data_IF_432255104306
#
_entry.id   IF_432255104306
#
_cell.length_a   1.000
_cell.length_b   1.000
_cell.length_c   1.000
_cell.angle_alpha   90.00
_cell.angle_beta   90.00
_cell.angle_gamma   90.00
#
_symmetry.space_group_name_H-M   'P 1'
#
loop_
_entity.id
_entity.type
_entity.pdbx_description
1 polymer ?
#
# COMPACT_ATOMS: atom_id res chain seq x y z
N UNK A 1 11.61 -48.32 -26.07
CA UNK A 1 10.72 -47.46 -24.58
C UNK A 1 11.40 -46.60 -24.46
N UNK A 2 12.83 -46.78 -24.85
CA UNK A 2 13.61 -45.26 -24.03
C UNK A 2 13.43 -43.38 -24.62
N UNK A 3 12.83 -42.99 -25.69
CA UNK A 3 12.53 -42.09 -26.53
C UNK A 3 11.97 -40.83 -25.73
N UNK A 4 11.10 -41.54 -25.19
CA UNK A 4 9.50 -40.45 -23.69
C UNK A 4 10.52 -39.80 -22.73
N UNK A 5 11.80 -40.47 -22.15
CA UNK A 5 12.08 -40.35 -20.96
C UNK A 5 13.08 -39.42 -21.08
N UNK A 6 13.72 -38.67 -22.18
CA UNK A 6 14.56 -37.85 -22.60
C UNK A 6 13.80 -36.70 -23.20
N UNK A 7 12.76 -36.36 -23.34
CA UNK A 7 12.15 -35.11 -23.89
C UNK A 7 11.16 -34.07 -22.07
N UNK A 8 11.36 -35.53 -21.19
CA UNK A 8 10.94 -35.12 -19.90
C UNK A 8 12.53 -33.70 -19.02
N UNK A 9 13.53 -34.07 -19.72
CA UNK A 9 14.45 -33.82 -19.43
C UNK A 9 14.80 -32.47 -20.19
N UNK A 10 14.49 -31.87 -21.15
CA UNK A 10 14.50 -30.65 -22.08
C UNK A 10 14.65 -29.54 -20.69
N UNK A 11 15.37 -29.01 -21.26
CA UNK A 11 15.59 -27.66 -19.93
C UNK A 11 14.89 -26.48 -20.93
N UNK A 12 13.18 -26.44 -19.98
CA UNK A 12 12.32 -25.67 -20.39
C UNK A 12 12.90 -24.00 -20.89
N UNK A 13 13.48 -23.75 -19.35
CA UNK A 13 14.12 -22.48 -19.76
C UNK A 13 15.65 -22.39 -18.82
N UNK A 14 16.42 -21.70 -19.84
CA UNK A 14 17.37 -20.97 -18.47
C UNK A 14 17.36 -19.99 -17.51
N UNK A 15 18.06 -20.36 -15.86
CA UNK A 15 18.10 -19.19 -15.42
C UNK A 15 18.25 -18.23 -15.51
N UNK A 16 18.81 -17.72 -17.06
CA UNK A 16 19.05 -16.19 -17.46
C UNK A 16 17.66 -15.56 -18.25
N UNK A 17 17.19 -17.04 -19.11
CA UNK A 17 15.77 -16.15 -19.66
C UNK A 17 14.81 -16.47 -18.50
N UNK A 18 14.27 -17.18 -17.94
CA UNK A 18 13.66 -16.80 -16.70
C UNK A 18 13.71 -15.72 -15.92
N UNK A 19 14.97 -15.01 -15.41
CA UNK A 19 15.44 -13.63 -15.25
C UNK A 19 15.10 -12.63 -16.36
N UNK A 20 14.95 -12.73 -17.25
CA UNK A 20 14.57 -11.75 -18.00
C UNK A 20 13.41 -11.47 -18.28
N UNK A 21 13.14 -12.73 -18.77
CA UNK A 21 11.10 -12.53 -18.34
C UNK A 21 10.85 -11.84 -17.51
N UNK A 22 11.17 -12.29 -15.76
CA UNK A 22 10.95 -12.14 -15.00
C UNK A 22 10.90 -10.68 -14.68
N UNK A 23 11.63 -9.94 -15.09
CA UNK A 23 12.47 -8.34 -15.10
C UNK A 23 11.64 -7.91 -16.12
N UNK A 24 11.43 -8.63 -17.04
CA UNK A 24 10.52 -7.53 -18.22
C UNK A 24 8.97 -7.66 -17.92
N UNK A 25 8.73 -8.96 -17.12
CA UNK A 25 7.33 -8.81 -17.42
C UNK A 25 6.50 -8.33 -15.43
N UNK A 26 7.59 -8.01 -14.57
CA UNK A 26 7.41 -7.82 -13.66
C UNK A 26 8.33 -6.38 -12.90
N UNK A 27 8.13 -5.41 -13.96
CA UNK A 27 9.38 -4.20 -13.55
C UNK A 27 9.27 -3.63 -11.94
N UNK A 28 10.47 -3.52 -11.11
CA UNK A 28 10.63 -2.46 -9.91
C UNK A 28 9.36 -1.56 -10.13
N UNK A 29 8.79 -1.40 -9.28
CA UNK A 29 7.72 -0.21 -8.79
C UNK A 29 9.09 1.22 -8.25
N UNK A 30 9.70 1.51 -8.37
CA UNK A 30 10.11 2.83 -7.37
C UNK A 30 9.11 4.10 -6.87
N UNK A 31 8.37 3.70 -5.74
CA UNK A 31 7.16 4.50 -5.12
C UNK A 31 8.07 5.32 -4.27
N UNK A 32 8.57 6.24 -3.92
CA UNK A 32 9.22 7.22 -3.27
C UNK A 32 7.86 7.13 -2.05
N UNK A 33 8.07 7.24 -0.60
CA UNK A 33 9.46 7.19 0.42
C UNK A 33 10.15 5.87 0.25
N UNK A 34 9.06 4.40 -0.07
CA UNK A 34 9.46 3.06 -0.30
C UNK A 34 10.34 2.80 -1.37
N UNK A 35 11.25 3.47 -1.52
CA UNK A 35 12.72 3.34 -2.83
C UNK A 35 13.29 2.44 -2.25
N UNK A 36 13.66 2.27 -1.55
CA UNK A 36 14.87 1.49 -0.83
C UNK A 36 15.16 -0.03 -0.95
N UNK A 37 13.49 -0.67 -1.21
CA UNK A 37 13.74 -1.71 -1.50
C UNK A 37 12.93 -1.92 -2.76
N UNK A 38 13.52 -2.81 -3.22
CA UNK A 38 12.80 -3.13 -5.15
C UNK A 38 11.60 -3.66 -4.84
N UNK A 39 10.72 -2.78 -4.69
CA UNK A 39 8.85 -3.68 -4.60
C UNK A 39 8.73 -3.80 -6.40
N UNK A 40 7.97 -4.89 -6.42
CA UNK A 40 7.19 -5.49 -7.53
C UNK A 40 6.00 -6.00 -7.69
N UNK A 41 5.27 -6.06 -8.44
CA UNK A 41 3.96 -6.83 -8.72
C UNK A 41 3.86 -8.59 -8.23
N UNK A 42 2.98 -9.20 -7.59
CA UNK A 42 3.30 -10.19 -6.57
C UNK A 42 3.51 -9.83 -5.19
N UNK A 43 4.39 -8.93 -4.79
CA UNK A 43 4.52 -8.32 -3.56
C UNK A 43 3.59 -8.11 -2.63
N UNK A 44 3.77 -8.23 -1.30
CA UNK A 44 2.58 -7.84 -0.30
C UNK A 44 3.24 -6.90 0.79
N UNK A 45 2.45 -5.79 0.78
CA UNK A 45 3.11 -4.25 1.60
C UNK A 45 2.55 -4.37 2.90
N UNK A 46 3.06 -4.34 3.44
CA UNK A 46 1.90 -3.93 4.85
C UNK A 46 2.44 -2.67 5.57
N UNK A 47 1.76 -1.51 5.43
CA UNK A 47 2.11 0.25 6.22
C UNK A 47 1.32 -0.63 7.85
N UNK A 48 2.39 -0.34 8.70
CA UNK A 48 1.58 -0.23 10.17
C UNK A 48 2.25 1.05 10.10
N UNK A 49 1.46 1.33 11.25
CA UNK A 49 1.49 2.75 12.24
C UNK A 49 0.26 3.10 12.93
N UNK A 50 0.67 4.16 14.39
CA UNK A 50 -0.53 4.75 15.03
C UNK A 50 -1.33 5.45 13.76
N UNK A 51 -2.94 5.84 14.46
CA UNK A 51 -3.67 6.04 13.52
C UNK A 51 -3.68 7.51 12.74
N UNK A 52 -2.71 8.47 13.30
CA UNK A 52 -1.63 9.82 12.95
C UNK A 52 -0.43 9.69 11.95
N UNK A 53 0.08 8.18 11.41
CA UNK A 53 1.29 8.07 10.85
C UNK A 53 1.01 8.40 9.42
N UNK A 54 -0.29 9.07 9.01
CA UNK A 54 -0.06 9.47 7.26
C UNK A 54 0.23 8.62 6.66
N UNK A 55 -0.07 7.08 6.75
CA UNK A 55 -0.37 5.70 6.01
C UNK A 55 -1.08 5.82 4.69
N UNK A 56 -2.30 6.53 4.85
CA UNK A 56 -3.15 6.59 3.69
C UNK A 56 -2.75 7.85 2.64
N UNK A 57 -2.11 8.69 2.77
CA UNK A 57 -0.89 10.07 2.05
C UNK A 57 -0.02 8.96 1.34
N UNK A 58 0.47 8.15 1.75
CA UNK A 58 1.48 7.43 1.21
C UNK A 58 1.38 6.61 0.42
N UNK A 59 -0.22 5.88 0.42
CA UNK A 59 -0.81 5.27 -0.20
C UNK A 59 -1.48 5.87 -1.70
N UNK A 60 -1.87 6.88 -1.31
CA UNK A 60 -2.51 8.37 -2.15
C UNK A 60 -1.07 8.56 -3.49
N UNK A 61 0.02 8.51 -2.68
CA UNK A 61 1.34 8.40 -3.57
C UNK A 61 1.28 7.52 -4.78
N UNK A 62 1.55 6.26 -4.32
CA UNK A 62 1.37 5.13 -5.00
C UNK A 62 0.35 5.25 -6.02
N UNK A 63 -0.83 5.60 -5.40
CA UNK A 63 -1.98 5.58 -6.13
C UNK A 63 -1.84 6.51 -7.87
N UNK A 64 -1.19 7.52 -7.13
CA UNK A 64 -0.74 8.74 -8.18
C UNK A 64 0.25 8.82 -8.96
N UNK A 65 1.38 8.24 -8.40
CA UNK A 65 2.45 7.31 -9.31
C UNK A 65 1.92 6.40 -10.16
N UNK A 66 1.31 5.75 -9.97
CA UNK A 66 0.52 4.13 -10.64
C UNK A 66 0.03 5.39 -12.12
N UNK A 67 -1.19 6.07 -11.98
CA UNK A 67 -2.33 6.15 -12.75
C UNK A 67 -1.59 7.21 -13.73
N UNK A 68 -0.25 7.84 -12.93
CA UNK A 68 0.18 9.30 -13.79
C UNK A 68 1.18 8.15 -15.00
N UNK A 69 0.97 8.89 -16.48
CA UNK A 69 1.95 8.47 -17.27
C UNK A 69 3.39 8.80 -17.59
N UNK A 70 4.53 7.56 -17.87
CA UNK A 70 5.76 8.40 -18.30
C UNK A 70 5.58 9.49 -18.42
N UNK A 71 5.41 9.71 -19.95
CA UNK A 71 5.17 10.94 -21.02
C UNK A 71 3.66 10.99 -21.49
N UNK A 72 3.51 12.22 -21.66
CA UNK A 72 2.03 12.76 -21.95
C UNK A 72 2.69 13.93 -22.90
N UNK A 73 2.37 14.45 -24.14
CA UNK A 73 1.98 15.27 -25.11
C UNK A 73 3.48 15.70 -25.20
N UNK A 74 4.97 15.15 -25.21
CA UNK A 74 6.20 15.43 -24.83
C UNK A 74 6.85 15.74 -23.43
N UNK A 75 5.96 15.49 -22.21
CA UNK A 75 6.47 16.32 -20.93
C UNK A 75 6.57 15.02 -20.20
N UNK A 76 7.82 15.10 -19.19
CA UNK A 76 7.59 13.97 -18.72
C UNK A 76 7.22 14.16 -17.46
N UNK A 77 6.06 12.87 -16.72
CA UNK A 77 5.65 12.98 -15.12
C UNK A 77 5.88 12.15 -14.60
N UNK A 78 6.84 10.95 -15.11
CA UNK A 78 7.50 10.14 -14.17
C UNK A 78 6.65 9.21 -13.62
N UNK A 79 5.29 8.62 -13.98
CA UNK A 79 4.35 7.70 -13.52
C UNK A 79 4.58 6.25 -14.16
N UNK A 80 3.39 5.43 -13.78
CA UNK A 80 3.46 4.39 -14.61
C UNK A 80 2.54 3.80 -15.54
N UNK A 81 1.42 4.59 -15.92
CA UNK A 81 0.43 5.07 -17.02
C UNK A 81 -0.52 3.54 -16.60
N UNK A 82 -0.56 3.02 -15.48
CA UNK A 82 -1.42 1.28 -14.78
C UNK A 82 -2.34 2.23 -14.54
N UNK A 83 -3.60 1.26 -14.19
CA UNK A 83 -4.75 1.92 -13.21
C UNK A 83 -4.48 1.19 -11.85
N UNK A 84 -5.05 1.73 -10.81
CA UNK A 84 -4.85 1.78 -9.28
C UNK A 84 -6.06 1.46 -8.53
N UNK A 85 -6.29 0.09 -7.99
CA UNK A 85 -7.37 -0.04 -7.55
C UNK A 85 -7.07 0.33 -5.85
N UNK A 86 -8.27 1.02 -5.01
CA UNK A 86 -8.37 1.33 -4.04
C UNK A 86 -9.60 1.01 -2.78
N UNK A 87 -9.09 0.02 -2.23
CA UNK A 87 -10.64 -0.28 -1.65
C UNK A 87 -10.34 0.60 0.03
N UNK A 88 -11.35 0.63 0.43
CA UNK A 88 -11.68 1.30 1.32
C UNK A 88 -12.54 0.68 2.35
N UNK A 89 -11.49 0.23 3.48
CA UNK A 89 -12.78 -0.35 4.36
C UNK A 89 -12.77 0.28 5.86
N UNK A 90 -12.15 1.30 6.05
CA UNK A 90 -12.41 2.26 7.25
C UNK A 90 -13.45 3.75 6.94
N UNK A 91 -13.45 3.80 5.66
CA UNK A 91 -14.43 5.12 5.01
C UNK A 91 -14.13 6.40 5.40
N UNK A 92 -12.89 6.40 5.16
CA UNK A 92 -11.86 7.92 5.49
C UNK A 92 -11.34 7.90 4.39
N UNK A 93 -11.30 7.70 3.19
CA UNK A 93 -10.97 8.04 1.56
C UNK A 93 -11.23 9.55 1.67
N UNK A 94 -10.42 10.64 1.10
CA UNK A 94 -10.56 12.04 1.06
C UNK A 94 -10.52 11.93 -0.66
N UNK A 95 -11.37 11.78 -1.59
CA UNK A 95 -11.08 12.08 -2.54
C UNK A 95 -10.91 13.62 -3.07
N UNK A 96 -11.06 14.67 -2.62
CA UNK A 96 -10.72 15.45 -2.63
C UNK A 96 -9.54 15.98 -2.55
N UNK A 97 -8.69 15.59 -1.68
CA UNK A 97 -7.03 15.21 -1.34
C UNK A 97 -6.39 14.50 -2.41
N UNK A 98 -7.01 13.62 -2.84
CA UNK A 98 -6.39 12.70 -3.82
C UNK A 98 -6.48 13.76 -5.08
N UNK A 99 -7.31 14.42 -5.49
CA UNK A 99 -7.46 15.26 -6.80
C UNK A 99 -6.40 16.15 -6.66
N UNK A 100 -6.27 17.09 -5.63
CA UNK A 100 -5.59 18.19 -5.27
C UNK A 100 -4.46 17.32 -5.46
N UNK A 101 -3.84 16.59 -4.72
CA UNK A 101 -2.24 15.93 -4.72
C UNK A 101 -2.11 15.36 -6.37
N UNK A 102 -3.14 14.61 -6.75
CA UNK A 102 -2.75 14.16 -8.48
C UNK A 102 -2.22 15.84 -9.49
N UNK A 103 -3.61 16.97 -9.08
CA UNK A 103 -3.27 18.17 -10.22
C UNK A 103 -1.96 18.90 -9.61
N UNK A 104 -2.02 18.49 -8.65
CA UNK A 104 -0.96 19.28 -8.09
C UNK A 104 0.53 18.48 -8.70
N UNK A 105 0.46 17.29 -8.44
CA UNK A 105 1.90 16.35 -9.05
C UNK A 105 1.55 16.57 -10.85
N UNK A 106 0.59 16.63 -11.86
CA UNK A 106 0.55 17.24 -13.29
C UNK A 106 1.24 18.57 -13.33
N UNK A 107 1.27 19.36 -12.21
CA UNK A 107 1.15 20.96 -12.46
C UNK A 107 2.99 21.30 -12.75
N UNK A 108 3.14 20.51 -11.68
CA UNK A 108 4.93 20.42 -10.81
C UNK A 108 5.53 20.33 -12.27
N UNK A 109 5.41 19.03 -13.25
CA UNK A 109 5.80 18.58 -13.72
C UNK A 109 6.18 19.15 -15.22
N UNK A 110 4.61 20.11 -15.30
CA UNK A 110 4.66 20.37 -16.66
C UNK A 110 5.75 22.10 -16.33
N UNK A 111 5.53 22.67 -15.28
CA UNK A 111 6.16 24.02 -14.86
C UNK A 111 7.86 23.73 -14.83
N UNK A 112 8.42 22.32 -14.21
CA UNK A 112 9.56 21.81 -14.19
C UNK A 112 10.33 21.34 -15.51
N UNK A 113 9.52 21.46 -16.46
CA UNK A 113 10.08 21.52 -17.77
C UNK A 113 10.50 22.78 -18.75
N UNK A 114 10.32 23.51 -17.41
CA UNK A 114 10.47 25.35 -18.36
C UNK A 114 11.23 26.21 -17.56
N UNK A 115 11.80 25.22 -16.53
CA UNK A 115 13.13 26.07 -15.55
C UNK A 115 14.45 26.01 -15.98
N UNK A 116 15.18 26.71 -16.89
CA UNK A 116 16.02 26.56 -17.93
C UNK A 116 16.24 27.49 -18.63
N UNK A 117 15.10 28.38 -18.96
CA UNK A 117 15.00 29.89 -20.00
C UNK A 117 14.71 30.78 -18.79
N UNK A 118 15.35 31.83 -17.98
CA UNK A 118 14.63 33.07 -17.82
C UNK A 118 13.49 33.52 -18.70
N UNK A 119 12.68 33.60 -18.57
CA UNK A 119 11.36 34.51 -19.07
C UNK A 119 10.25 35.07 -18.20
N UNK A 120 10.36 36.31 -18.83
CA UNK A 120 9.13 37.43 -18.11
C UNK A 120 7.98 37.13 -17.97
N UNK A 121 7.53 37.54 -16.47
CA UNK A 121 6.40 37.20 -16.05
C UNK A 121 5.07 37.41 -16.78
N UNK A 122 5.06 37.94 -18.30
CA UNK A 122 3.85 38.16 -18.60
C UNK A 122 3.20 36.92 -19.68
N UNK A 123 4.44 36.37 -20.32
CA UNK A 123 4.36 35.21 -21.05
C UNK A 123 3.69 34.24 -20.10
N UNK A 124 4.03 33.68 -18.91
CA UNK A 124 3.40 32.97 -18.10
C UNK A 124 1.83 32.63 -17.88
N UNK A 125 1.30 33.82 -18.18
CA UNK A 125 -0.31 33.99 -17.92
C UNK A 125 -1.24 33.36 -20.03
N UNK A 126 -0.16 33.46 -20.62
CA UNK A 126 -1.06 33.61 -22.25
C UNK A 126 -0.12 32.05 -22.04
N UNK A 127 0.90 31.34 -21.43
CA UNK A 127 0.90 29.69 -21.35
C UNK A 127 0.41 29.11 -20.54
N UNK A 128 -0.36 29.38 -19.62
CA UNK A 128 -1.04 28.77 -18.37
C UNK A 128 -2.21 28.50 -19.06
N UNK A 129 -2.82 29.72 -19.82
CA UNK A 129 -4.31 29.65 -20.50
C UNK A 129 -4.18 28.63 -21.89
N UNK A 130 -3.09 27.89 -22.55
CA UNK A 130 -2.83 27.16 -23.19
C UNK A 130 -2.68 25.95 -22.80
N UNK A 131 -2.31 25.55 -21.44
CA UNK A 131 -1.52 24.50 -20.81
C UNK A 131 -3.04 23.69 -20.01
N UNK A 132 -4.06 24.80 -19.11
CA UNK A 132 -5.51 24.37 -18.54
C UNK A 132 -5.73 23.22 -19.20
N UNK A 133 -6.17 23.36 -20.90
CA UNK A 133 -7.26 22.47 -21.26
C UNK A 133 -6.17 20.79 -21.61
N UNK A 134 -5.16 20.93 -21.29
CA UNK A 134 -4.16 20.06 -21.82
C UNK A 134 -4.26 18.90 -20.17
N UNK A 135 -4.23 19.77 -19.16
CA UNK A 135 -3.92 19.17 -17.89
C UNK A 135 -5.22 18.91 -17.23
N UNK A 136 -6.42 19.19 -18.09
CA UNK A 136 -7.75 18.97 -17.93
C UNK A 136 -8.05 17.37 -18.49
N UNK A 137 -7.29 16.86 -19.97
CA UNK A 137 -7.89 15.73 -20.40
C UNK A 137 -6.84 14.82 -19.85
N UNK A 138 -5.45 15.01 -19.28
CA UNK A 138 -4.90 14.26 -18.10
C UNK A 138 -4.89 14.16 -16.88
N UNK A 139 -5.75 15.25 -16.02
CA UNK A 139 -6.32 14.27 -15.10
C UNK A 139 -7.37 13.73 -15.63
N UNK A 140 -8.64 14.03 -16.29
CA UNK A 140 -9.69 12.88 -16.49
C UNK A 140 -8.90 11.64 -17.08
N UNK A 141 -8.39 11.65 -17.65
CA UNK A 141 -7.49 10.10 -17.65
C UNK A 141 -6.94 9.71 -16.46
N UNK A 142 -6.31 9.90 -16.03
CA UNK A 142 -6.05 9.22 -15.09
C UNK A 142 -6.83 8.88 -13.69
N UNK A 143 -7.99 10.26 -13.48
CA UNK A 143 -9.26 10.04 -12.73
C UNK A 143 -9.94 8.62 -13.16
N UNK A 144 -10.06 8.26 -14.15
CA UNK A 144 -10.46 6.92 -14.84
C UNK A 144 -9.96 5.74 -14.80
N UNK A 145 -8.29 6.01 -14.20
CA UNK A 145 -7.44 5.08 -14.09
C UNK A 145 -7.77 4.40 -12.25
N UNK A 146 -8.11 5.36 -11.89
CA UNK A 146 -8.57 5.75 -10.36
C UNK A 146 -9.74 4.62 -10.06
N UNK A 147 -9.22 3.07 -9.65
CA UNK A 147 -10.34 2.21 -9.35
C UNK A 147 -11.16 2.62 -7.69
N UNK A 148 -11.78 2.92 -7.62
CA UNK A 148 -12.24 3.21 -6.24
C UNK A 148 -13.82 2.57 -5.50
N UNK A 149 -13.54 1.61 -4.41
CA UNK A 149 -14.38 0.53 -4.01
C UNK A 149 -14.52 1.05 -2.16
N UNK A 150 -15.61 1.26 -1.72
CA UNK A 150 -15.58 1.50 -0.20
C UNK A 150 -16.38 -0.24 0.26
N UNK A 151 -16.02 -0.94 1.57
CA UNK A 151 -16.60 -1.93 1.97
C UNK A 151 -16.99 -1.29 3.23
N UNK A 152 -18.11 -1.78 3.79
CA UNK A 152 -18.55 -1.70 5.26
C UNK A 152 -18.53 -2.87 6.29
N UNK A 153 -18.53 -3.95 5.37
CA UNK A 153 -17.94 -4.99 6.72
C UNK A 153 -16.78 -6.31 5.92
N UNK A 154 -16.88 -7.28 6.71
CA UNK A 154 -16.08 -7.96 6.06
C UNK A 154 -16.66 -9.14 5.29
N UNK A 155 -18.10 -9.06 4.91
CA UNK A 155 -19.14 -10.01 4.01
C UNK A 155 -18.97 -9.12 2.44
N UNK A 156 -19.00 -7.87 2.97
CA UNK A 156 -18.67 -6.96 1.46
C UNK A 156 -17.33 -6.80 1.14
N UNK A 157 -16.41 -6.74 1.64
CA UNK A 157 -14.89 -6.94 1.53
C UNK A 157 -14.69 -8.53 0.77
N UNK A 158 -15.40 -9.52 0.89
CA UNK A 158 -15.05 -10.89 0.52
C UNK A 158 -15.85 -10.78 -0.63
N UNK A 159 -17.26 -10.60 -0.88
CA UNK A 159 -17.78 -10.41 -1.91
C UNK A 159 -16.90 -9.93 -3.24
N UNK A 160 -16.37 -8.37 -2.59
CA UNK A 160 -15.66 -7.58 -3.44
C UNK A 160 -14.40 -8.47 -4.05
N UNK A 161 -13.50 -9.14 -3.05
CA UNK A 161 -12.45 -9.83 -3.70
C UNK A 161 -12.64 -10.95 -4.68
N UNK A 162 -14.22 -11.50 -4.33
CA UNK A 162 -14.26 -13.03 -5.39
C UNK A 162 -14.64 -12.21 -6.47
N UNK A 163 -15.37 -11.40 -6.50
CA UNK A 163 -15.92 -10.74 -7.93
C UNK A 163 -14.99 -9.83 -8.73
N UNK A 164 -13.61 -9.76 -8.25
CA UNK A 164 -12.54 -8.84 -8.62
C UNK A 164 -12.36 -9.18 -9.61
N UNK A 165 -12.13 -10.67 -10.42
CA UNK A 165 -11.34 -10.84 -11.41
C UNK A 165 -11.99 -10.26 -12.49
N UNK A 166 -13.37 -10.54 -12.60
CA UNK A 166 -14.32 -10.20 -13.63
C UNK A 166 -14.44 -8.70 -13.62
N UNK A 167 -14.36 -8.10 -12.69
CA UNK A 167 -14.02 -6.38 -12.69
C UNK A 167 -12.93 -6.22 -13.77
N UNK A 168 -11.91 -6.41 -13.04
CA UNK A 168 -10.66 -6.32 -13.54
C UNK A 168 -10.34 -6.67 -15.23
N UNK A 169 -11.40 -7.54 -15.52
CA UNK A 169 -10.92 -8.36 -17.01
C UNK A 169 -12.08 -6.69 -17.65
N UNK A 170 -13.65 -6.93 -17.08
CA UNK A 170 -13.87 -5.63 -17.66
C UNK A 170 -13.18 -4.25 -17.68
N UNK A 171 -12.44 -4.31 -16.81
CA UNK A 171 -11.26 -2.47 -16.82
C UNK A 171 -10.71 -2.45 -17.83
N UNK A 172 -10.07 -3.44 -17.88
CA UNK A 172 -8.80 -4.00 -18.94
C UNK A 172 -9.20 -4.15 -20.42
N UNK A 173 -10.66 -4.44 -20.68
CA UNK A 173 -11.09 -4.62 -22.25
C UNK A 173 -11.24 -2.82 -22.58
N UNK A 174 -12.27 -2.28 -21.71
CA UNK A 174 -12.48 -1.16 -21.47
C UNK A 174 -11.32 0.37 -21.75
N UNK A 175 -10.52 0.26 -20.97
CA UNK A 175 -9.44 0.53 -21.02
C UNK A 175 -7.78 0.37 -21.52
N UNK A 176 -7.80 -0.71 -21.68
CA UNK A 176 -6.54 -1.38 -22.23
C UNK A 176 -5.53 -1.44 -21.44
N UNK A 177 -5.64 -0.92 -20.30
CA UNK A 177 -4.63 -1.25 -19.13
C UNK A 177 -5.19 -2.25 -17.93
N UNK A 178 -4.17 -2.56 -17.60
CA UNK A 178 -3.72 -3.75 -16.75
C UNK A 178 -3.79 -2.85 -15.10
N UNK A 179 -4.62 -3.38 -14.07
CA UNK A 179 -4.59 -2.67 -12.48
C UNK A 179 -3.36 -3.60 -12.06
N UNK A 180 -2.38 -2.54 -11.55
CA UNK A 180 -0.88 -2.98 -11.08
C UNK A 180 -0.80 -2.69 -9.73
N UNK A 181 -1.82 -1.75 -9.40
CA UNK A 181 -1.41 -1.77 -7.73
C UNK A 181 -2.93 -1.70 -7.19
N UNK A 182 -2.74 -3.15 -6.17
CA UNK A 182 -4.10 -2.95 -5.24
C UNK A 182 -3.69 -2.53 -3.55
N UNK A 183 -4.69 -1.07 -3.26
CA UNK A 183 -4.52 -0.50 -2.25
C UNK A 183 -5.56 -0.75 -1.02
N UNK A 184 -5.44 -1.18 -0.14
CA UNK A 184 -6.25 -1.40 0.95
C UNK A 184 -6.35 -0.71 2.44
N UNK A 185 -7.40 -0.09 3.07
CA UNK A 185 -7.19 0.89 3.90
C UNK A 185 -8.52 0.71 4.99
N UNK A 186 -8.05 0.42 5.88
CA UNK A 186 -7.16 -0.82 6.08
C UNK A 186 -7.70 -2.32 6.63
N UNK A 187 -6.53 -3.06 6.74
CA UNK A 187 -7.07 -4.43 6.48
C UNK A 187 -7.35 -4.99 8.31
N UNK A 188 -7.21 -3.72 9.12
CA UNK A 188 -7.82 -4.43 10.13
C UNK A 188 -9.24 -4.02 10.89
N UNK A 189 -9.25 -2.92 9.45
CA UNK A 189 -10.85 -2.51 10.03
C UNK A 189 -12.15 -2.96 10.84
N UNK A 190 -12.25 -4.65 10.52
CA UNK A 190 -13.35 -5.24 10.68
C UNK A 190 -12.78 -6.29 11.58
N UNK A 191 -11.90 -6.36 12.41
CA UNK A 191 -10.84 -7.83 12.92
C UNK A 191 -11.70 -7.44 14.16
N UNK A 192 -12.02 -6.06 14.62
CA UNK A 192 -12.41 -6.20 16.39
C UNK A 192 -14.10 -6.92 16.63
N UNK A 193 -14.86 -5.78 15.47
CA UNK A 193 -15.94 -6.67 14.74
C UNK A 193 -16.23 -7.93 15.15
N UNK A 194 -15.75 -8.59 14.37
CA UNK A 194 -15.93 -10.08 13.55
C UNK A 194 -15.40 -10.94 14.74
N UNK A 195 -14.48 -10.61 15.20
CA UNK A 195 -13.47 -11.28 17.15
C UNK A 195 -15.15 -11.19 17.68
N UNK A 196 -15.42 -10.18 17.93
CA UNK A 196 -16.78 -9.96 18.84
C UNK A 196 -17.68 -10.11 19.04
N UNK A 197 -18.14 -10.68 17.54
CA UNK A 197 -19.29 -11.54 16.82
C UNK A 197 -19.18 -13.31 17.17
N UNK A 198 -18.18 -13.82 17.07
CA UNK A 198 -17.90 -14.94 17.12
C UNK A 198 -17.83 -16.14 18.95
N UNK A 199 -18.07 -15.04 19.18
CA UNK A 199 -18.40 -15.17 20.87
C UNK A 199 -20.07 -15.00 21.17
N UNK A 200 -20.76 -15.01 20.28
CA UNK A 200 -21.86 -15.46 20.50
C UNK A 200 -22.65 -16.92 19.89
N UNK A 201 -22.59 -17.87 20.53
CA UNK A 201 -23.04 -19.11 20.02
C UNK A 201 -24.69 -18.29 19.70
N UNK A 202 -25.08 -18.43 18.36
CA UNK A 202 -26.56 -18.59 18.36
C UNK A 202 -26.60 -20.14 18.06
N UNK A 203 -27.49 -20.29 18.83
CA UNK A 203 -27.85 -21.61 19.50
C UNK A 203 -28.68 -22.44 18.40
N UNK A 204 -28.89 -22.32 17.41
CA UNK A 204 -29.23 -23.22 16.14
C UNK A 204 -28.58 -23.35 15.34
N UNK A 205 -28.24 -24.83 14.79
CA UNK A 205 -27.25 -24.82 13.45
C UNK A 205 -26.30 -25.17 13.16
N UNK A 206 -25.83 -27.01 12.67
CA UNK A 206 -24.67 -26.92 12.01
C UNK A 206 -23.92 -26.71 11.27
N UNK A 207 -23.99 -24.83 11.00
CA UNK A 207 -23.51 -24.19 10.03
C UNK A 207 -22.07 -23.49 10.93
N UNK A 208 -20.72 -24.49 9.99
CA UNK A 208 -19.47 -23.88 10.84
C UNK A 208 -19.18 -22.02 11.19
N UNK A 209 -19.61 -21.74 12.47
CA UNK A 209 -19.61 -21.01 13.07
C UNK A 209 -18.46 -19.36 12.00
N UNK A 210 -18.92 -18.68 11.72
CA UNK A 210 -17.85 -17.63 11.23
C UNK A 210 -17.00 -17.29 11.75
N UNK A 211 -15.51 -18.09 12.37
CA UNK A 211 -14.42 -17.93 13.01
C UNK A 211 -13.32 -16.77 12.27
N UNK A 212 -13.59 -15.76 12.87
CA UNK A 212 -12.50 -14.65 12.19
C UNK A 212 -11.59 -14.80 11.98
N UNK A 213 -10.85 -16.27 12.15
CA UNK A 213 -9.95 -16.84 11.53
C UNK A 213 -10.01 -16.98 10.04
N UNK A 214 -11.42 -17.68 9.41
CA UNK A 214 -11.89 -18.26 8.65
C UNK A 214 -11.69 -17.21 7.68
N UNK A 215 -12.36 -15.92 8.03
CA UNK A 215 -12.47 -14.87 7.44
C UNK A 215 -11.36 -14.21 7.00
N UNK A 216 -10.62 -14.02 7.69
CA UNK A 216 -8.74 -13.54 7.31
C UNK A 216 -8.11 -14.51 6.48
N UNK A 217 -8.15 -15.72 6.57
CA UNK A 217 -7.57 -17.01 5.45
C UNK A 217 -8.44 -16.84 4.55
N UNK A 218 -9.80 -16.52 4.45
CA UNK A 218 -10.39 -16.55 3.05
C UNK A 218 -9.96 -15.60 1.97
N UNK A 219 -9.81 -13.89 2.72
CA UNK A 219 -9.37 -12.77 2.13
C UNK A 219 -8.20 -13.16 2.06
N UNK A 220 -6.92 -13.35 3.01
CA UNK A 220 -5.73 -14.12 2.03
C UNK A 220 -5.76 -15.08 0.63
N UNK A 221 -6.76 -16.08 1.14
CA UNK A 221 -6.59 -16.71 -0.24
C UNK A 221 -7.22 -16.19 -1.23
N UNK A 222 -8.49 -15.25 -1.71
CA UNK A 222 -8.91 -14.78 -2.19
C UNK A 222 -8.04 -13.55 -2.74
N UNK A 223 -7.34 -13.04 -2.43
CA UNK A 223 -5.65 -11.67 -2.69
C UNK A 223 -4.50 -12.71 -3.51
N UNK A 224 -4.69 -13.68 -2.64
CA UNK A 224 -3.58 -14.79 -3.59
C UNK A 224 -4.35 -15.64 -4.71
N UNK A 225 -5.37 -15.76 -5.24
CA UNK A 225 -5.67 -16.09 -6.27
C UNK A 225 -5.73 -14.67 -7.35
N UNK A 226 -6.37 -14.27 -6.81
CA UNK A 226 -6.47 -12.77 -7.61
C UNK A 226 -4.96 -12.60 -7.97
N UNK A 227 -3.97 -12.70 -7.49
CA UNK A 227 -2.95 -12.33 -7.73
C UNK A 227 -1.92 -13.34 -8.71
N UNK A 228 -2.30 -14.73 -8.83
CA UNK A 228 -2.26 -15.58 -9.57
C UNK A 228 -1.99 -14.99 -11.32
N UNK A 229 -3.33 -14.41 -11.30
CA UNK A 229 -4.30 -14.18 -12.19
C UNK A 229 -3.86 -12.50 -13.03
N UNK A 230 -4.07 -12.26 -12.03
CA UNK A 230 -3.77 -10.59 -12.33
C UNK A 230 -2.26 -9.95 -11.01
N UNK A 231 -1.49 -10.13 -11.61
CA UNK A 231 -0.06 -9.89 -10.80
C UNK A 231 -0.22 -8.24 -10.35
N UNK A 232 -0.27 -8.06 -9.42
CA UNK A 232 -0.25 -6.77 -8.46
C UNK A 232 0.44 -6.53 -7.47
N UNK A 233 0.99 -5.40 -6.76
CA UNK A 233 1.42 -5.24 -5.77
C UNK A 233 0.17 -4.75 -4.71
N UNK A 234 0.70 -5.13 -4.08
CA UNK A 234 -0.67 -5.35 -2.69
C UNK A 234 0.48 -4.37 -2.23
N UNK A 235 -0.55 -3.52 -1.39
CA UNK A 235 -0.15 -2.86 -0.15
C UNK A 235 -1.48 -2.12 0.66
N UNK A 236 -1.17 -2.75 1.90
CA UNK A 236 -2.40 -2.65 2.85
C UNK A 236 -1.70 -1.37 4.09
N UNK A 237 -2.76 -0.97 4.69
CA UNK A 237 -2.75 -0.15 5.85
C UNK A 237 -2.90 -0.84 7.49
N UNK A 238 -2.52 -0.93 8.36
CA UNK A 238 -2.73 -1.46 9.47
C UNK A 238 -2.42 -0.45 10.52
N UNK A 239 -3.47 0.10 11.06
CA UNK A 239 -3.33 0.68 12.78
C UNK A 239 -2.52 -0.10 13.33
N UNK A 240 -1.72 0.06 14.92
CA UNK A 240 -1.26 -0.45 15.55
C UNK A 240 -2.25 -0.13 17.18
N UNK A 241 -1.90 -1.68 17.58
CA UNK A 241 -2.97 -0.73 18.90
C UNK A 241 -1.18 -0.79 19.90
N UNK A 242 -1.14 0.50 20.38
CA UNK A 242 0.03 0.96 21.17
C UNK A 242 -0.73 0.18 22.81
N UNK A 243 0.13 -0.74 22.98
CA UNK A 243 -0.35 -1.35 24.56
C UNK A 243 1.05 -0.39 25.18
N UNK A 244 0.07 0.23 26.53
CA UNK A 244 0.02 1.02 27.31
C UNK A 244 1.89 1.73 27.77
N UNK A 245 2.41 1.77 26.95
CA UNK A 245 4.08 1.88 27.29
C UNK A 245 4.57 2.97 26.83
N UNK A 246 3.72 3.72 26.50
CA UNK A 246 4.35 5.26 26.17
C UNK A 246 3.84 6.64 26.63
N UNK A 247 3.66 6.05 27.60
CA UNK A 247 3.43 7.95 28.80
C UNK A 247 5.04 7.35 29.56
N UNK A 248 5.91 8.81 29.22
CA UNK A 248 7.01 8.99 29.22
C UNK A 248 8.40 8.70 29.63
N UNK A 249 9.18 9.13 28.78
CA UNK A 249 10.56 9.30 28.80
C UNK A 249 11.35 7.45 27.75
N UNK A 250 12.28 8.23 26.76
CA UNK A 250 13.23 7.63 26.34
C UNK A 250 13.76 7.58 27.44
N UNK A 251 14.94 6.47 27.65
CA UNK A 251 16.18 6.43 28.20
C UNK A 251 15.72 4.45 29.52
N UNK A 252 16.24 3.74 29.13
CA UNK A 252 16.69 2.66 29.91
C UNK A 252 15.23 1.44 29.40
N UNK A 253 15.96 1.04 28.81
CA UNK A 253 15.49 -0.24 28.12
C UNK A 253 16.61 -1.49 29.34
N UNK A 254 15.16 -1.93 30.25
CA UNK A 254 15.34 -2.76 31.21
C UNK A 254 14.38 -3.48 31.53
N UNK A 255 14.87 -5.06 31.41
CA UNK A 255 13.67 -6.46 32.07
C UNK A 255 13.33 -6.22 33.32
N UNK A 256 12.12 -5.49 33.48
CA UNK A 256 11.54 -6.36 34.31
C UNK A 256 10.33 -7.26 34.11
N UNK A 257 10.21 -8.50 34.04
CA UNK A 257 9.34 -9.70 34.34
C UNK A 257 8.12 -9.43 35.23
N UNK A 258 7.49 -9.02 34.86
CA UNK A 258 6.35 -9.08 35.19
C UNK A 258 5.07 -10.52 35.14
N UNK A 259 5.02 -11.48 36.04
CA UNK A 259 4.59 -12.30 36.00
C UNK A 259 2.80 -12.41 35.82
N UNK A 260 2.79 -13.55 34.61
CA UNK A 260 1.75 -13.35 34.44
C UNK A 260 0.91 -15.01 35.07
N UNK A 261 -0.29 -14.37 35.96
CA UNK A 261 -0.72 -16.12 36.27
C UNK A 261 -1.66 -16.96 35.29
N UNK A 262 -1.14 -17.98 35.14
CA UNK A 262 -1.21 -19.09 34.44
C UNK A 262 -2.67 -18.88 34.08
N UNK A 263 -2.55 -19.14 32.43
CA UNK A 263 -4.05 -19.23 32.01
C UNK A 263 -3.41 -20.34 30.96
N UNK A 264 -3.84 -21.91 31.33
CA UNK A 264 -3.36 -23.07 30.70
C UNK A 264 -3.60 -23.44 29.36
N UNK A 265 -4.17 -22.82 28.63
CA UNK A 265 -4.88 -23.24 26.98
C UNK A 265 -4.25 -22.01 26.18
N UNK A 266 -3.17 -21.47 26.38
CA UNK A 266 -2.55 -21.06 25.18
C UNK A 266 -1.06 -21.85 25.23
N UNK A 267 -1.18 -23.05 24.86
CA UNK A 267 0.16 -23.92 24.08
C UNK A 267 0.37 -23.60 22.99
N UNK A 268 1.22 -22.84 22.38
CA UNK A 268 2.57 -23.50 21.63
C UNK A 268 1.97 -22.71 20.07
N UNK A 269 2.71 -21.92 19.40
CA UNK A 269 3.76 -21.41 18.61
C UNK A 269 4.62 -20.04 19.03
N UNK A 270 5.94 -20.84 19.27
CA UNK A 270 7.40 -20.18 19.02
C UNK A 270 7.82 -19.95 17.77
N UNK A 271 6.86 -18.43 16.66
CA UNK A 271 7.46 -17.87 15.77
C UNK A 271 8.73 -16.83 16.17
N UNK A 272 10.07 -16.97 15.85
CA UNK A 272 11.48 -16.23 15.79
C UNK A 272 10.76 -14.62 16.41
N UNK A 273 11.43 -14.89 18.09
CA UNK A 273 11.16 -13.09 18.48
C UNK A 273 12.22 -11.98 17.66
N UNK A 274 11.56 -11.63 16.60
CA UNK A 274 11.56 -10.35 16.78
C UNK A 274 10.63 -9.42 17.29
N UNK A 275 11.28 -8.92 18.40
CA UNK A 275 10.70 -8.03 19.05
C UNK A 275 10.05 -7.15 18.04
N UNK A 276 8.78 -6.73 17.86
CA UNK A 276 8.25 -6.49 17.11
C UNK A 276 7.33 -4.94 18.44
N UNK A 277 7.93 -4.12 18.02
CA UNK A 277 7.73 -3.02 18.94
C UNK A 277 5.98 -2.17 19.16
N UNK A 278 4.72 -3.27 18.52
CA UNK A 278 4.01 -3.63 19.08
C UNK A 278 3.30 -4.19 18.95
N UNK A 279 1.96 -4.51 19.54
CA UNK A 279 1.28 -5.38 19.79
C UNK A 279 0.48 -6.10 18.08
N UNK A 280 1.08 -7.56 17.72
CA UNK A 280 0.26 -7.78 16.65
C UNK A 280 -1.21 -8.78 16.85
N UNK A 281 -2.27 -8.24 16.32
CA UNK A 281 -3.22 -8.79 16.36
C UNK A 281 -3.85 -9.60 15.37
N UNK A 282 -3.52 -9.37 13.92
CA UNK A 282 -3.54 -9.85 13.09
C UNK A 282 -3.23 -11.48 12.91
N UNK A 283 -4.32 -12.27 12.04
CA UNK A 283 -3.73 -13.63 12.08
C UNK A 283 -2.64 -13.90 11.25
N UNK A 284 -2.02 -15.22 11.89
CA UNK A 284 -0.99 -15.90 10.99
C UNK A 284 -1.17 -16.22 9.48
N UNK A 285 -2.11 -16.23 9.09
CA UNK A 285 -2.28 -16.12 7.38
C UNK A 285 -2.41 -15.04 6.93
N UNK A 286 -2.50 -13.96 7.87
CA UNK A 286 -2.13 -12.70 7.13
C UNK A 286 -0.31 -12.18 7.24
N UNK A 287 -0.19 -12.55 8.08
CA UNK A 287 1.51 -12.74 8.83
C UNK A 287 2.48 -13.30 8.00
N UNK A 288 1.81 -14.71 7.40
CA UNK A 288 2.71 -15.31 6.55
C UNK A 288 2.76 -14.97 5.32
N UNK A 289 1.59 -14.04 4.72
CA UNK A 289 1.05 -13.43 3.55
C UNK A 289 2.21 -12.02 3.00
N UNK A 290 2.11 -11.03 4.45
CA UNK A 290 3.11 -10.53 3.95
C UNK A 290 4.23 -10.76 3.63
N UNK A 291 5.16 -9.85 2.68
CA UNK A 291 6.19 -9.73 1.88
C UNK A 291 7.06 -8.39 2.39
N UNK A 292 6.65 -7.28 2.74
CA UNK A 292 7.22 -6.50 2.99
C UNK A 292 6.22 -5.91 4.35
N UNK A 293 7.38 -5.26 5.13
CA UNK A 293 6.49 -4.45 6.52
C UNK A 293 7.50 -3.34 6.54
N UNK A 294 6.57 -2.61 6.79
CA UNK A 294 7.13 -0.80 6.99
C UNK A 294 6.49 -0.66 8.23
N UNK A 295 6.58 0.23 9.40
CA UNK A 295 6.62 0.42 9.98
C UNK A 295 7.08 2.34 9.99
N UNK A 296 5.31 3.01 9.92
CA UNK A 296 5.47 4.80 10.46
C UNK A 296 5.03 5.36 10.98
N UNK A 297 5.83 6.25 11.82
CA UNK A 297 5.74 6.80 13.00
C UNK A 297 5.42 8.42 12.84
N UNK A 298 4.65 9.06 13.13
CA UNK A 298 4.63 10.58 13.65
C UNK A 298 5.99 10.80 14.57
N UNK A 299 7.05 12.16 14.17
CA UNK A 299 7.91 12.18 15.20
C UNK A 299 7.31 13.22 16.09
N UNK A 300 7.92 13.39 17.62
CA UNK A 300 7.70 15.22 18.27
C UNK A 300 7.87 16.02 18.19
N UNK A 301 9.24 15.87 16.99
CA UNK A 301 9.99 17.22 16.59
C UNK A 301 9.21 17.70 15.38
N UNK A 302 8.47 18.54 15.69
CA UNK A 302 7.80 19.53 14.98
C UNK A 302 9.15 20.95 14.85
N UNK A 303 9.02 21.47 13.57
CA UNK A 303 10.18 21.97 12.84
C UNK A 303 9.37 23.09 13.06
N UNK A 304 9.91 23.87 14.47
CA UNK A 304 9.35 25.30 14.66
C UNK A 304 10.20 26.20 13.82
N UNK A 305 10.51 26.03 12.51
CA UNK A 305 10.99 27.26 11.74
C UNK A 305 9.93 28.47 11.17
N UNK A 306 10.14 29.15 11.75
CA UNK A 306 9.49 30.55 11.87
C UNK A 306 8.58 30.77 10.49
N UNK A 307 7.46 31.05 10.20
CA UNK A 307 6.62 31.24 9.41
C UNK A 307 5.28 30.12 9.06
N UNK A 308 4.61 29.94 10.03
CA UNK A 308 2.98 29.32 10.42
C UNK A 308 3.21 27.96 9.74
N UNK A 309 4.07 26.93 8.80
CA UNK A 309 3.41 25.79 8.55
C UNK A 309 4.27 24.24 9.40
N UNK A 310 3.53 24.11 10.70
CA UNK A 310 3.67 22.94 11.51
C UNK A 310 3.77 21.56 10.44
N UNK A 311 5.18 21.48 9.90
CA UNK A 311 5.19 20.81 9.22
C UNK A 311 5.92 18.97 10.13
N UNK A 312 4.92 18.19 10.26
CA UNK A 312 5.03 17.01 10.98
C UNK A 312 5.97 16.06 10.40
N UNK A 313 7.20 15.77 11.03
CA UNK A 313 8.23 14.88 10.57
C UNK A 313 7.91 12.99 10.62
N UNK A 314 7.72 12.18 9.94
CA UNK A 314 7.19 11.28 9.81
C UNK A 314 9.06 10.36 9.62
N UNK A 315 9.14 8.95 10.23
CA UNK A 315 9.87 7.89 10.24
C UNK A 315 9.44 7.04 9.49
N UNK A 316 10.06 5.89 8.84
CA UNK A 316 9.87 4.93 8.14
C UNK A 316 10.99 4.53 8.68
N UNK A 317 10.42 2.95 8.92
CA UNK A 317 11.44 2.02 9.09
C UNK A 317 11.09 0.52 8.67
N UNK A 318 11.87 -0.18 7.87
CA UNK A 318 11.67 -1.43 7.42
C UNK A 318 12.07 -2.57 8.33
N UNK A 319 10.97 -3.35 8.40
CA UNK A 319 10.87 -4.12 9.32
C UNK A 319 11.16 -5.72 8.84
N UNK A 320 9.95 -6.12 7.25
CA UNK A 320 10.67 -6.82 6.39
C UNK A 320 11.27 -6.14 5.00
N UNK A 321 11.80 -6.73 4.61
CA UNK A 321 13.06 -7.13 5.17
C UNK A 321 13.51 -6.62 5.93
N UNK A 322 14.42 -6.40 7.41
CA UNK A 322 14.64 -5.92 7.68
C UNK A 322 15.77 -4.59 7.46
N UNK A 323 15.55 -3.72 7.52
CA UNK A 323 17.03 -2.32 6.89
C UNK A 323 17.53 -1.69 8.57
N UNK A 324 18.77 -1.38 8.54
CA UNK A 324 18.94 -0.44 9.65
C UNK A 324 19.12 0.87 9.33
N UNK A 325 18.33 1.60 8.15
CA UNK A 325 17.87 2.99 8.13
C UNK A 325 16.81 2.76 8.27
N UNK A 326 16.80 4.47 8.71
CA UNK A 326 15.74 5.45 9.24
C UNK A 326 15.29 6.50 8.07
N UNK A 327 14.40 6.28 7.06
CA UNK A 327 13.93 7.50 6.30
C UNK A 327 12.99 8.44 6.81
N UNK A 328 13.09 9.55 6.81
CA UNK A 328 12.51 10.69 7.16
C UNK A 328 11.67 11.33 6.03
N UNK A 329 10.08 11.46 6.47
CA UNK A 329 9.57 12.18 5.31
C UNK A 329 8.73 13.00 6.21
N UNK A 330 8.35 14.54 5.22
CA UNK A 330 6.80 15.08 5.97
C UNK A 330 5.46 14.94 5.20
N UNK A 331 4.95 15.33 4.82
CA UNK A 331 3.59 15.24 4.47
C UNK A 331 3.05 17.16 4.09
N UNK A 332 3.44 17.41 3.39
CA UNK A 332 2.62 18.75 2.83
C UNK A 332 1.23 18.53 1.89
N UNK A 333 0.84 19.51 1.76
CA UNK A 333 -0.32 20.02 0.85
C UNK A 333 0.17 19.39 -0.44
N UNK A 334 1.26 19.47 -1.51
CA UNK A 334 1.74 18.95 -2.27
C UNK A 334 2.07 17.47 -2.42
N UNK A 335 2.07 17.11 -1.31
CA UNK A 335 2.51 15.51 -1.18
C UNK A 335 3.29 15.04 -0.42
N UNK A 336 4.34 13.84 -0.58
CA UNK A 336 5.06 13.24 0.54
C UNK A 336 6.74 13.23 0.18
N UNK A 337 7.11 13.97 0.63
CA UNK A 337 8.39 14.63 0.69
C UNK A 337 9.68 13.95 1.34
N UNK A 338 10.69 13.18 0.92
CA UNK A 338 11.80 12.85 2.01
C UNK A 338 12.45 13.41 2.10
N UNK A 339 13.10 13.82 3.44
CA UNK A 339 14.26 14.53 4.45
C UNK A 339 15.48 13.57 3.82
N UNK A 340 16.52 14.10 3.10
CA UNK A 340 17.20 13.72 3.05
C UNK A 340 18.64 13.48 4.14
#
# INVERSE_FOLDING_TARGET
>A
MGSHAKAWLVEDESAREMLDRVLTERPFLLLPPLHRVPLRVGNVVELVGPSSSSKTHILIQAAITCILPKLWKGVSYGGLGHSAMFIDLDCRFDVLRFSELLNHRIMEAANGSSSKVGCHQKDSEAQFERMKPYNEELFALCMKRFLYIRCYDSSEFLATLKTLHYRLQKEREVHGVNVHLLLIDSIGAFHWVDRGSSSFPLECDNRKSWHLQNVSEAVVQEIRRLLLVHPMLVMATKAVVLGNKYSTNELTWNYRKWSAVDNPYSRNITSSDQQLPYREYMPAAWQSFVTHRILVRATDDDLVNGEHQNNSIYLLKWLLPPLNSLDKFTVRDTGVFILS
#
